data_IF_737025259661
#
_entry.id   IF_737025259661
#
_cell.length_a   1.000
_cell.length_b   1.000
_cell.length_c   1.000
_cell.angle_alpha   90.00
_cell.angle_beta   90.00
_cell.angle_gamma   90.00
#
_symmetry.space_group_name_H-M   'P 1'
#
loop_
_entity.id
_entity.type
_entity.pdbx_description
1 polymer ?
#
# COMPACT_ATOMS: atom_id res chain seq x y z
N UNK A 1 4.12 29.00 -1.26
CA UNK A 1 5.03 27.39 -0.69
C UNK A 1 4.39 26.03 -1.47
N UNK A 2 3.03 25.71 -1.76
CA UNK A 2 2.61 24.49 -2.54
C UNK A 2 3.69 24.35 -3.82
N UNK A 3 3.35 25.55 -4.96
CA UNK A 3 4.18 25.55 -6.24
C UNK A 3 5.49 25.22 -5.89
N UNK A 4 6.20 25.49 -5.18
CA UNK A 4 7.79 25.47 -5.05
C UNK A 4 8.07 23.54 -4.73
N UNK A 5 6.87 23.05 -3.68
CA UNK A 5 6.71 21.91 -3.44
C UNK A 5 6.64 21.00 -4.82
N UNK A 6 5.82 21.29 -5.71
CA UNK A 6 5.79 20.99 -6.81
C UNK A 6 6.94 20.80 -7.87
N UNK A 7 7.23 22.02 -7.91
CA UNK A 7 8.31 22.18 -8.54
C UNK A 7 9.79 20.95 -8.59
N UNK A 8 10.06 21.55 -7.36
CA UNK A 8 10.58 20.04 -6.44
C UNK A 8 10.28 19.19 -6.61
N UNK A 9 9.08 18.19 -6.57
CA UNK A 9 8.57 17.02 -7.11
C UNK A 9 9.02 16.83 -8.48
N UNK A 10 8.77 17.71 -8.93
CA UNK A 10 8.66 17.45 -11.14
C UNK A 10 9.93 17.32 -11.33
N UNK A 11 11.21 18.14 -10.71
CA UNK A 11 12.41 18.06 -10.91
C UNK A 11 13.38 16.96 -10.30
N UNK A 12 12.50 16.34 -9.20
CA UNK A 12 13.23 15.02 -8.87
C UNK A 12 12.67 13.66 -9.76
N UNK A 13 11.42 13.57 -10.51
CA UNK A 13 11.21 12.59 -11.29
C UNK A 13 11.71 12.94 -12.31
N UNK A 14 12.36 13.93 -13.00
CA UNK A 14 12.85 14.30 -14.35
C UNK A 14 14.46 13.61 -13.97
N UNK A 15 15.19 13.93 -12.67
CA UNK A 15 16.21 13.75 -11.94
C UNK A 15 16.37 12.01 -11.82
N UNK A 16 15.27 11.05 -11.45
CA UNK A 16 15.47 9.96 -10.89
C UNK A 16 15.34 9.31 -12.63
N UNK A 17 14.43 9.71 -13.26
CA UNK A 17 13.88 9.06 -15.12
C UNK A 17 15.45 9.12 -15.47
N UNK A 18 16.44 10.66 -15.57
CA UNK A 18 17.35 11.07 -16.13
C UNK A 18 18.42 9.84 -15.45
N UNK A 19 18.30 9.33 -14.29
CA UNK A 19 20.04 8.36 -14.01
C UNK A 19 19.13 7.04 -14.51
N UNK A 20 18.36 6.76 -14.25
CA UNK A 20 18.00 5.50 -14.53
C UNK A 20 18.03 5.37 -16.19
N UNK A 21 17.45 5.96 -16.93
CA UNK A 21 17.40 5.50 -18.50
C UNK A 21 18.22 6.23 -19.27
N UNK A 22 19.01 7.41 -18.11
CA UNK A 22 20.36 8.18 -19.88
C UNK A 22 21.28 7.52 -19.27
N UNK A 23 21.50 8.45 -17.86
CA UNK A 23 22.96 8.07 -16.96
C UNK A 23 23.50 6.83 -17.33
N UNK A 24 22.50 5.45 -16.09
CA UNK A 24 22.65 4.53 -15.91
C UNK A 24 23.86 4.02 -17.29
N UNK A 25 22.90 4.21 -18.72
CA UNK A 25 23.63 4.06 -20.18
C UNK A 25 25.02 4.46 -20.51
N UNK A 26 25.03 5.63 -20.14
CA UNK A 26 26.02 6.80 -20.38
C UNK A 26 27.16 5.61 -20.42
N UNK A 27 28.97 5.76 -21.65
CA UNK A 27 29.84 5.96 -21.52
C UNK A 27 30.81 5.97 -20.56
N UNK A 28 30.04 7.49 -20.22
CA UNK A 28 31.31 7.95 -19.29
C UNK A 28 30.75 8.24 -18.01
N UNK A 29 30.63 7.68 -16.47
CA UNK A 29 30.28 7.54 -15.39
C UNK A 29 31.06 8.62 -14.52
N UNK A 30 31.78 9.64 -14.97
CA UNK A 30 32.05 10.63 -13.94
C UNK A 30 31.83 11.37 -13.07
N UNK A 31 30.50 11.59 -13.31
CA UNK A 31 29.37 12.11 -12.55
C UNK A 31 28.51 11.74 -11.90
N UNK A 32 28.04 10.37 -11.72
CA UNK A 32 27.34 9.00 -11.29
C UNK A 32 27.41 9.47 -10.01
N UNK A 33 28.60 9.42 -8.97
CA UNK A 33 28.55 9.80 -7.67
C UNK A 33 27.28 11.23 -7.26
N UNK A 34 27.63 12.22 -8.21
CA UNK A 34 27.52 13.43 -7.85
C UNK A 34 25.85 13.41 -7.87
N UNK A 35 25.66 12.96 -9.20
CA UNK A 35 23.76 12.66 -8.99
C UNK A 35 23.23 11.84 -8.12
N UNK A 36 23.83 10.49 -7.88
CA UNK A 36 23.49 9.69 -6.63
C UNK A 36 23.19 10.95 -5.19
N UNK A 37 24.59 11.85 -5.05
CA UNK A 37 24.28 12.52 -4.17
C UNK A 37 23.52 13.59 -4.10
N UNK A 38 23.21 14.11 -5.51
CA UNK A 38 22.28 15.10 -5.71
C UNK A 38 20.50 14.66 -5.53
N UNK A 39 20.34 13.43 -6.08
CA UNK A 39 19.03 12.77 -5.83
C UNK A 39 19.02 12.68 -4.50
N UNK A 40 20.03 11.91 -3.43
CA UNK A 40 19.88 11.99 -2.50
C UNK A 40 19.22 12.94 -1.62
N UNK A 41 19.90 14.08 -1.81
CA UNK A 41 19.51 15.73 -0.97
C UNK A 41 18.26 15.97 -1.56
N UNK A 42 17.91 15.46 -2.74
CA UNK A 42 16.08 16.30 -2.89
C UNK A 42 15.06 15.17 -2.35
N UNK A 43 15.20 13.86 -2.03
CA UNK A 43 14.59 12.29 -1.85
C UNK A 43 14.42 12.72 -0.07
N UNK A 44 16.02 13.40 0.37
CA UNK A 44 15.46 13.34 1.93
C UNK A 44 14.78 15.28 1.90
N UNK A 45 14.53 15.68 1.16
CA UNK A 45 13.64 17.13 1.12
C UNK A 45 12.38 16.85 0.97
N UNK A 46 11.96 15.87 0.48
CA UNK A 46 10.75 15.48 -0.25
C UNK A 46 10.06 14.14 -0.40
N UNK A 47 8.95 14.03 0.89
CA UNK A 47 8.61 12.83 0.99
C UNK A 47 7.54 12.15 -0.18
N UNK A 48 6.90 13.54 -1.15
CA UNK A 48 6.32 12.62 -2.20
C UNK A 48 7.38 12.15 -3.28
N UNK A 49 8.41 12.57 -3.33
CA UNK A 49 9.16 12.21 -4.38
C UNK A 49 9.66 10.88 -4.25
N UNK A 50 10.12 10.37 -2.57
CA UNK A 50 10.69 9.20 -2.38
C UNK A 50 9.57 8.14 -3.16
N UNK A 51 8.26 8.33 -2.54
CA UNK A 51 6.70 7.46 -2.81
C UNK A 51 6.89 7.22 -4.18
N UNK A 52 7.01 7.94 -4.61
CA UNK A 52 6.65 8.34 -6.52
C UNK A 52 8.38 7.04 -6.88
N UNK A 53 9.24 7.54 -6.30
CA UNK A 53 10.33 6.68 -6.72
C UNK A 53 10.28 5.31 -6.72
N UNK A 54 9.33 4.68 -5.66
CA UNK A 54 9.66 3.48 -5.23
C UNK A 54 8.18 3.14 -5.86
N UNK A 55 7.51 4.02 -5.82
CA UNK A 55 6.00 3.29 -6.88
C UNK A 55 6.12 3.15 -8.32
N UNK A 56 7.44 4.31 -8.97
CA UNK A 56 7.65 3.87 -10.21
C UNK A 56 8.90 2.47 -10.70
N UNK A 57 9.81 2.88 -9.93
CA UNK A 57 10.40 1.44 -9.81
C UNK A 57 10.43 0.10 -9.71
N UNK A 58 8.66 0.12 -9.23
CA UNK A 58 7.89 -1.28 -8.90
C UNK A 58 7.19 -1.12 -10.52
N UNK A 59 6.82 -0.12 -11.39
CA UNK A 59 5.85 -0.06 -12.52
C UNK A 59 6.77 -0.49 -13.65
N UNK A 60 7.56 0.16 -13.77
CA UNK A 60 8.27 1.04 -14.69
C UNK A 60 9.63 -0.51 -15.28
N UNK A 61 9.37 -1.68 -14.27
CA UNK A 61 10.59 -3.02 -14.85
C UNK A 61 11.86 -2.10 -13.96
N UNK A 62 11.95 -1.07 -13.28
CA UNK A 62 13.62 -0.52 -13.19
C UNK A 62 14.30 -1.40 -11.76
N UNK A 63 13.17 -2.19 -10.78
CA UNK A 63 13.84 -3.23 -9.97
C UNK A 63 14.87 -4.02 -10.98
N UNK A 64 14.24 -4.60 -11.61
CA UNK A 64 14.75 -6.01 -12.83
C UNK A 64 15.61 -5.54 -13.88
N UNK A 65 15.93 -4.05 -14.40
CA UNK A 65 16.70 -3.63 -15.27
C UNK A 65 17.81 -3.20 -14.28
N UNK A 66 17.99 -2.32 -13.64
CA UNK A 66 19.00 -1.25 -12.56
C UNK A 66 19.35 -2.69 -11.24
N UNK A 67 18.64 -3.92 -10.87
CA UNK A 67 19.53 -4.79 -10.00
C UNK A 67 19.89 -6.00 -10.55
N UNK A 68 19.09 -6.20 -11.03
CA UNK A 68 19.46 -7.45 -11.61
C UNK A 68 20.17 -7.57 -13.01
N UNK A 69 19.84 -6.98 -14.29
CA UNK A 69 20.48 -6.86 -15.70
C UNK A 69 21.37 -6.01 -15.36
N UNK A 70 21.76 -4.75 -14.95
CA UNK A 70 22.42 -4.00 -15.01
C UNK A 70 24.32 -4.69 -14.68
N UNK A 71 24.87 -4.47 -15.34
CA UNK A 71 25.88 -4.71 -15.18
C UNK A 71 27.27 -3.94 -14.20
N UNK A 72 27.18 -2.74 -14.11
CA UNK A 72 27.72 -1.62 -13.92
C UNK A 72 27.71 -1.80 -12.48
N UNK A 73 28.18 -2.46 -11.66
CA UNK A 73 28.73 -2.07 -10.47
C UNK A 73 27.77 -0.88 -9.86
N UNK A 74 28.69 0.35 -9.83
CA UNK A 74 28.87 1.47 -9.40
C UNK A 74 26.52 2.41 -9.30
N UNK A 75 26.34 1.80 -10.97
CA UNK A 75 25.11 2.26 -11.20
C UNK A 75 23.89 1.05 -9.98
N UNK A 76 24.42 -0.46 -10.26
CA UNK A 76 23.63 -0.95 -9.29
C UNK A 76 23.53 -0.26 -7.99
N UNK A 77 24.63 -0.31 -7.19
CA UNK A 77 24.62 0.04 -5.73
C UNK A 77 24.29 1.83 -5.30
N UNK A 78 24.25 3.07 -6.69
CA UNK A 78 23.88 3.93 -6.51
C UNK A 78 22.15 3.93 -6.46
N UNK A 79 21.53 2.95 -7.39
CA UNK A 79 20.29 2.73 -7.71
C UNK A 79 19.36 2.35 -6.45
N UNK A 80 20.29 1.01 -5.75
CA UNK A 80 19.59 1.03 -4.35
C UNK A 80 19.81 1.53 -3.28
N UNK A 81 20.81 2.63 -3.12
CA UNK A 81 21.15 3.47 -1.77
C UNK A 81 20.13 4.24 -1.94
N UNK A 82 19.91 4.65 -3.36
CA UNK A 82 18.63 5.68 -3.50
C UNK A 82 16.93 5.53 -2.88
N UNK A 83 16.92 4.27 -3.50
CA UNK A 83 15.45 3.18 -3.07
C UNK A 83 15.57 3.13 -1.26
N UNK A 84 16.84 2.45 -0.98
CA UNK A 84 17.04 2.40 0.44
C UNK A 84 16.79 3.52 1.03
N UNK A 85 17.20 4.61 0.62
CA UNK A 85 16.84 6.31 1.26
C UNK A 85 15.31 6.39 1.12
N UNK A 86 14.52 6.51 0.03
CA UNK A 86 13.53 6.70 -0.44
C UNK A 86 12.44 5.76 1.28
N UNK A 87 12.48 4.64 1.11
CA UNK A 87 12.18 3.72 2.41
C UNK A 87 12.45 4.29 3.46
N UNK A 88 13.58 4.15 3.84
CA UNK A 88 13.99 5.12 5.24
C UNK A 88 13.32 6.59 5.94
N UNK A 89 13.27 6.95 4.32
CA UNK A 89 12.29 8.35 4.73
C UNK A 89 10.92 8.59 5.20
N UNK A 90 10.54 7.15 4.04
CA UNK A 90 9.18 6.79 4.60
C UNK A 90 8.43 6.08 5.71
N UNK A 91 9.57 5.12 6.29
CA UNK A 91 9.31 4.97 7.47
C UNK A 91 8.32 5.48 8.56
N UNK A 92 8.84 6.43 9.15
CA UNK A 92 7.95 7.34 10.09
C UNK A 92 6.43 7.10 9.92
N UNK A 93 6.72 7.70 8.57
CA UNK A 93 5.04 7.57 7.91
C UNK A 93 3.96 6.64 7.26
N UNK A 94 5.06 5.60 7.15
CA UNK A 94 4.26 4.26 6.89
C UNK A 94 4.09 3.24 8.07
N UNK A 95 5.09 3.78 9.06
CA UNK A 95 4.82 2.81 10.19
C UNK A 95 3.57 3.06 10.85
N UNK A 96 2.82 4.03 10.94
CA UNK A 96 1.08 4.64 11.29
C UNK A 96 0.75 3.75 10.57
N UNK A 97 0.23 3.37 9.26
CA UNK A 97 -0.13 2.60 8.08
C UNK A 97 -0.25 1.31 8.33
N UNK A 98 1.13 0.88 8.99
CA UNK A 98 0.82 -0.87 9.23
C UNK A 98 0.49 -0.93 10.74
N UNK A 99 0.85 -0.13 11.86
CA UNK A 99 -0.23 -0.48 12.89
C UNK A 99 -1.56 -0.42 12.63
N UNK A 100 -2.24 1.05 11.94
CA UNK A 100 -3.46 0.90 11.56
C UNK A 100 -4.06 -0.37 10.83
N UNK A 101 -3.56 -0.66 9.79
CA UNK A 101 -3.62 -2.12 9.14
C UNK A 101 -3.93 -3.26 10.03
N UNK A 102 -2.69 -3.10 10.77
CA UNK A 102 -2.63 -4.23 11.49
C UNK A 102 -4.44 -4.46 12.85
N UNK A 103 -4.51 -3.16 13.58
CA UNK A 103 -5.27 -3.48 14.25
C UNK A 103 -6.72 -2.78 13.64
N UNK A 104 -6.80 -3.13 12.00
CA UNK A 104 -8.02 -3.17 11.48
C UNK A 104 -8.22 -4.79 10.93
N UNK A 105 -6.99 -5.57 11.29
CA UNK A 105 -7.52 -6.86 10.66
C UNK A 105 -7.52 -8.08 12.13
N UNK A 106 -6.69 -7.45 13.28
CA UNK A 106 -7.23 -7.90 14.52
C UNK A 106 -8.83 -7.31 15.04
N UNK A 107 -9.55 -6.18 14.67
CA UNK A 107 -11.13 -5.93 14.98
C UNK A 107 -11.42 -7.16 13.53
N UNK A 108 -11.51 -7.56 12.57
CA UNK A 108 -11.87 -8.15 11.64
C UNK A 108 -12.28 -9.61 12.17
N UNK A 109 -10.86 -10.10 12.96
CA UNK A 109 -11.06 -11.57 13.54
C UNK A 109 -11.65 -11.79 14.18
N UNK A 110 -11.81 -10.51 15.29
CA UNK A 110 -12.55 -10.53 16.76
C UNK A 110 -14.11 -10.10 16.23
N UNK A 111 -14.40 -10.16 15.28
CA UNK A 111 -16.28 -10.02 14.50
C UNK A 111 -16.26 -11.06 13.68
N UNK A 112 -15.52 -11.98 13.21
CA UNK A 112 -15.36 -12.82 12.87
C UNK A 112 -15.62 -14.24 14.33
N UNK A 113 -15.17 -14.21 15.15
CA UNK A 113 -15.17 -14.98 16.58
C UNK A 113 -16.94 -14.50 16.70
N UNK A 114 -16.96 -13.23 17.25
CA UNK A 114 -18.23 -12.70 17.45
C UNK A 114 -19.46 -13.43 16.88
N UNK A 115 -19.24 -13.38 15.31
CA UNK A 115 -20.27 -14.27 14.80
C UNK A 115 -20.62 -15.66 15.24
N UNK A 116 -19.45 -16.33 15.59
CA UNK A 116 -19.69 -17.75 15.65
C UNK A 116 -20.59 -18.05 17.67
N UNK A 117 -19.93 -17.41 18.24
CA UNK A 117 -20.87 -17.39 19.59
C UNK A 117 -22.29 -17.16 19.32
N UNK A 118 -22.96 -16.65 18.55
CA UNK A 118 -24.43 -15.94 18.43
C UNK A 118 -25.09 -17.17 18.12
N UNK A 119 -24.80 -18.44 17.24
CA UNK A 119 -25.52 -19.21 17.33
C UNK A 119 -25.89 -20.62 17.39
N UNK A 120 -25.60 -20.23 19.22
CA UNK A 120 -25.76 -21.44 19.67
C UNK A 120 -26.33 -21.38 21.27
N UNK A 121 -28.13 -20.52 21.41
CA UNK A 121 -28.82 -20.99 22.34
C UNK A 121 -30.53 -21.07 21.19
N UNK A 122 -31.16 -22.52 21.25
CA UNK A 122 -32.45 -22.47 21.17
C UNK A 122 -32.51 -23.78 21.62
N UNK A 123 -33.24 -23.95 22.90
CA UNK A 123 -34.62 -25.01 23.18
C UNK A 123 -35.06 -24.66 24.10
N UNK A 124 -36.30 -24.70 24.44
CA UNK A 124 -36.72 -24.60 25.71
C UNK A 124 -38.22 -24.05 25.16
N UNK A 125 -39.08 -24.38 24.67
CA UNK A 125 -40.35 -24.11 24.03
C UNK A 125 -41.49 -25.12 24.98
N UNK A 126 -42.57 -24.68 26.20
CA UNK A 126 -42.97 -24.97 26.93
C UNK A 126 -44.36 -25.10 26.26
N UNK A 127 -45.25 -26.39 25.63
CA UNK A 127 -46.44 -26.47 25.37
C UNK A 127 -47.88 -26.33 25.58
N UNK A 128 -48.71 -25.28 24.48
CA UNK A 128 -49.90 -25.18 24.73
C UNK A 128 -50.75 -24.74 25.78
N UNK A 129 -51.56 -23.91 25.94
CA UNK A 129 -52.88 -24.07 25.96
C UNK A 129 -53.84 -22.76 25.61
N UNK A 130 -55.06 -22.83 24.87
CA UNK A 130 -56.01 -21.63 24.16
C UNK A 130 -55.86 -20.69 24.54
N UNK A 131 -56.72 -19.53 23.49
CA UNK A 131 -58.06 -18.56 23.93
C UNK A 131 -58.40 -17.59 23.22
N UNK A 132 -59.13 -17.51 22.66
CA UNK A 132 -59.63 -16.81 21.23
C UNK A 132 -60.26 -15.63 21.51
N UNK A 133 -59.33 -14.13 20.67
CA UNK A 133 -60.01 -13.33 20.73
C UNK A 133 -59.56 -12.65 19.06
N UNK A 134 -60.95 -12.34 18.16
CA UNK A 134 -60.68 -11.66 16.84
C UNK A 134 -60.81 -10.07 17.36
N UNK A 135 -59.78 -9.40 16.28
CA UNK A 135 -59.47 -8.05 16.49
C UNK A 135 -58.80 -7.58 15.41
N UNK A 136 -59.68 -6.74 14.39
CA UNK A 136 -59.26 -6.32 13.25
C UNK A 136 -58.16 -4.91 13.61
N UNK A 137 -57.61 -5.18 12.47
CA UNK A 137 -56.12 -4.30 12.52
C UNK A 137 -54.95 -4.30 11.47
N UNK A 138 -55.32 -3.59 9.94
CA UNK A 138 -54.47 -2.78 9.35
C UNK A 138 -53.47 -3.55 8.71
N UNK A 139 -53.00 -3.90 7.32
CA UNK A 139 -52.52 -4.51 6.72
C UNK A 139 -51.38 -3.97 5.89
N UNK A 140 -50.03 -3.72 7.18
CA UNK A 140 -48.69 -3.02 6.18
C UNK A 140 -47.90 -3.77 5.40
N UNK A 141 -47.43 -3.75 4.09
CA UNK A 141 -46.72 -4.88 3.50
C UNK A 141 -45.15 -4.06 3.41
N UNK A 142 -44.70 -5.13 3.96
CA UNK A 142 -43.23 -5.46 3.46
C UNK A 142 -42.15 -4.55 3.63
N UNK A 143 -41.35 -4.39 4.95
CA UNK A 143 -39.72 -4.37 4.75
C UNK A 143 -39.30 -5.90 3.51
N UNK A 144 -38.97 -4.53 2.10
CA UNK A 144 -38.01 -5.87 1.28
C UNK A 144 -36.09 -5.32 1.69
N UNK A 145 -35.84 -6.03 2.39
CA UNK A 145 -34.61 -5.52 2.60
C UNK A 145 -33.29 -4.48 1.68
N UNK A 146 -32.58 -3.99 2.52
CA UNK A 146 -31.50 -2.92 1.87
C UNK A 146 -30.30 -4.73 2.28
N UNK A 147 -30.24 -4.61 1.20
CA UNK A 147 -29.06 -5.74 0.96
C UNK A 147 -27.70 -4.67 1.53
N UNK A 148 -27.23 -4.54 3.01
CA UNK A 148 -25.72 -4.22 3.44
C UNK A 148 -25.17 -4.90 2.00
N UNK A 149 -24.79 -3.95 1.01
CA UNK A 149 -23.30 -4.56 0.57
C UNK A 149 -22.55 -4.61 1.67
N UNK A 150 -22.05 -5.62 2.19
CA UNK A 150 -20.97 -6.12 2.75
C UNK A 150 -19.66 -4.75 2.60
N UNK A 151 -19.72 -4.22 3.23
CA UNK A 151 -18.44 -3.17 3.08
C UNK A 151 -17.08 -3.81 3.49
N UNK A 152 -16.91 -4.58 1.98
CA UNK A 152 -15.84 -5.61 2.21
C UNK A 152 -14.66 -4.23 2.80
N UNK A 153 -14.00 -4.59 3.47
CA UNK A 153 -13.02 -3.52 4.18
C UNK A 153 -12.17 -3.60 2.97
N UNK A 154 -11.92 -2.25 1.93
CA UNK A 154 -10.86 -1.88 1.09
C UNK A 154 -9.62 -2.47 1.73
N UNK A 155 -8.66 -3.26 1.10
CA UNK A 155 -7.75 -3.35 1.10
C UNK A 155 -6.77 -2.29 1.79
N UNK A 156 -6.09 -2.14 3.43
CA UNK A 156 -5.38 -1.15 3.58
C UNK A 156 -4.30 -0.68 2.57
N UNK A 157 -4.30 1.01 2.20
CA UNK A 157 -3.25 1.36 1.19
C UNK A 157 -1.77 0.68 1.55
N UNK A 158 -1.43 -0.33 0.97
CA UNK A 158 -0.30 -1.15 1.07
C UNK A 158 0.92 0.53 1.06
N UNK A 159 1.31 0.26 1.84
CA UNK A 159 2.88 0.91 2.19
C UNK A 159 3.56 0.86 1.02
N UNK A 160 4.44 2.01 0.06
CA UNK A 160 5.17 2.15 -1.10
C UNK A 160 6.37 1.38 -0.70
N UNK A 161 6.93 1.33 0.31
CA UNK A 161 8.05 0.39 0.71
C UNK A 161 8.00 -1.37 0.83
N UNK A 162 6.38 -1.72 1.44
CA UNK A 162 6.36 -3.13 1.23
C UNK A 162 6.25 -3.02 -0.28
N UNK A 163 5.52 -2.61 -1.02
CA UNK A 163 5.27 -3.14 -2.65
C UNK A 163 6.64 -2.94 -3.07
N UNK A 164 7.45 -2.18 -2.96
CA UNK A 164 8.80 -2.56 -3.80
C UNK A 164 9.26 -3.95 -3.36
N UNK A 165 9.64 -4.09 -1.70
CA UNK A 165 10.13 -5.15 -1.00
C UNK A 165 9.78 -6.77 -2.01
N UNK A 166 8.07 -6.35 -1.46
CA UNK A 166 7.19 -7.61 -2.22
C UNK A 166 7.70 -7.85 -3.72
N UNK A 167 7.55 -6.72 -4.77
CA UNK A 167 8.09 -6.88 -5.79
C UNK A 167 9.94 -7.64 -6.36
N UNK A 168 10.79 -7.12 -5.09
CA UNK A 168 12.08 -7.60 -5.35
C UNK A 168 11.95 -9.38 -4.41
N UNK A 169 11.40 -9.36 -3.54
CA UNK A 169 11.12 -10.62 -3.68
C UNK A 169 10.30 -11.75 -4.98
N UNK A 170 9.46 -11.22 -5.58
CA UNK A 170 8.79 -11.92 -6.27
C UNK A 170 10.30 -11.93 -7.59
N UNK A 171 10.60 -11.01 -7.84
CA UNK A 171 12.08 -10.77 -9.16
C UNK A 171 13.13 -12.00 -8.55
N UNK A 172 13.20 -11.85 -7.61
CA UNK A 172 14.29 -13.34 -7.00
C UNK A 172 13.64 -14.47 -7.06
N UNK A 173 12.19 -14.49 -7.05
CA UNK A 173 11.77 -16.16 -7.05
C UNK A 173 11.50 -16.58 -8.59
N UNK A 174 11.53 -15.67 -9.70
CA UNK A 174 11.34 -15.71 -10.77
C UNK A 174 12.99 -15.71 -11.73
N UNK A 175 13.97 -15.33 -10.80
CA UNK A 175 15.51 -15.71 -11.63
C UNK A 175 16.06 -16.85 -10.90
#
# INVERSE_FOLDING_TARGET
SQSQQQLSLAAMQLGCRFYVETLAHAKDKSTLSDWVSLLSGGLRASLPACRWLLLQAEQDDWLRQMLLHCTVADVRTGFADLLLLAMRCLRPSEVQCFAAAQAQEQVATLADVQLSVGAGFEAGEPMDDADVAMGSGDLEPAAGGELLAGSSPAPPPRAASLRVVQALVSLLHEA
#
